data_IF_607717735327
#
_entry.id   IF_607717735327
#
_cell.length_a   1.000
_cell.length_b   1.000
_cell.length_c   1.000
_cell.angle_alpha   90.00
_cell.angle_beta   90.00
_cell.angle_gamma   90.00
#
_symmetry.space_group_name_H-M   'P 1'
#
loop_
_entity.id
_entity.type
_entity.pdbx_description
1 polymer ?
#
# COMPACT_ATOMS: atom_id res chain seq x y z
N UNK A 1 -9.90 19.34 -21.56
CA UNK A 1 -9.07 18.50 -20.76
C UNK A 1 -9.32 17.23 -20.12
N UNK A 2 -9.08 16.07 -21.12
CA UNK A 2 -9.55 14.93 -20.50
C UNK A 2 -8.87 14.31 -18.99
N UNK A 3 -10.34 14.08 -18.60
CA UNK A 3 -9.74 13.77 -16.97
C UNK A 3 -8.94 11.92 -17.39
N UNK A 4 -7.81 11.77 -16.93
CA UNK A 4 -7.67 10.49 -16.61
C UNK A 4 -8.32 9.50 -15.69
N UNK A 5 -9.69 8.80 -15.88
CA UNK A 5 -9.77 8.00 -14.90
C UNK A 5 -8.96 6.85 -14.65
N UNK A 6 -8.17 7.05 -13.32
CA UNK A 6 -7.35 6.27 -13.00
C UNK A 6 -8.54 5.19 -12.12
N UNK A 7 -8.75 3.84 -13.11
CA UNK A 7 -9.58 2.60 -12.40
C UNK A 7 -8.40 2.36 -11.31
N UNK A 8 -8.87 3.42 -10.36
CA UNK A 8 -8.36 2.77 -8.82
C UNK A 8 -9.04 2.12 -8.24
N UNK A 9 -8.80 0.51 -8.39
CA UNK A 9 -9.45 -0.76 -7.69
C UNK A 9 -9.56 -0.57 -5.97
N UNK A 10 -10.36 -0.62 -5.56
CA UNK A 10 -10.34 -0.42 -3.86
C UNK A 10 -9.74 -2.43 -3.69
N UNK A 11 -8.78 -2.21 -2.66
CA UNK A 11 -8.86 -3.76 -2.17
C UNK A 11 -9.10 -3.78 -0.39
N UNK A 12 -10.01 -4.48 0.08
CA UNK A 12 -9.91 -4.68 1.56
C UNK A 12 -9.49 -5.96 1.87
N UNK A 13 -8.23 -4.94 2.98
CA UNK A 13 -7.18 -6.07 3.45
C UNK A 13 -7.91 -6.32 5.08
N UNK A 14 -7.93 -7.91 5.17
CA UNK A 14 -8.41 -8.26 7.25
C UNK A 14 -6.81 -8.20 7.88
N UNK A 15 -6.54 -7.32 8.32
CA UNK A 15 -5.99 -7.26 9.87
C UNK A 15 -6.25 -8.04 10.78
N UNK A 16 -4.66 -8.55 11.57
CA UNK A 16 -4.92 -8.40 13.07
C UNK A 16 -4.99 -6.96 13.49
N UNK A 17 -5.33 -6.69 14.74
CA UNK A 17 -5.23 -5.41 15.58
C UNK A 17 -3.44 -4.80 15.99
N UNK A 18 -2.71 -6.12 15.89
CA UNK A 18 -0.99 -6.09 16.07
C UNK A 18 -0.75 -5.82 14.74
N UNK A 19 -1.18 -6.20 13.34
CA UNK A 19 -0.98 -5.96 12.20
C UNK A 19 -1.05 -4.53 11.66
N UNK A 20 -2.24 -4.34 12.27
CA UNK A 20 -3.18 -2.54 11.87
C UNK A 20 -1.92 -1.76 13.28
N UNK A 21 -1.95 -1.74 14.38
CA UNK A 21 -1.14 -0.48 15.10
C UNK A 21 0.38 -0.71 14.46
N UNK A 22 1.00 -1.61 14.07
CA UNK A 22 1.84 -1.35 13.27
C UNK A 22 2.17 -0.73 11.87
N UNK A 23 1.17 -0.91 10.76
CA UNK A 23 0.86 -0.31 9.98
C UNK A 23 0.36 1.39 10.05
N UNK A 24 0.01 1.32 11.51
CA UNK A 24 -0.34 2.91 12.08
C UNK A 24 0.72 3.89 12.44
N UNK A 25 1.71 3.26 12.95
CA UNK A 25 3.11 3.69 13.38
C UNK A 25 4.12 3.93 12.30
N UNK A 26 3.88 2.75 11.09
CA UNK A 26 5.03 3.31 10.08
C UNK A 26 4.13 4.50 8.94
N UNK A 27 2.63 4.61 9.24
CA UNK A 27 2.02 5.47 8.33
C UNK A 27 3.07 6.84 9.62
N UNK A 28 2.44 7.36 10.55
CA UNK A 28 3.01 8.20 11.34
C UNK A 28 4.06 8.63 10.93
N UNK A 29 5.34 7.25 11.25
CA UNK A 29 6.65 7.53 11.36
C UNK A 29 7.12 8.50 9.81
N UNK A 30 6.46 7.89 8.81
CA UNK A 30 6.83 8.42 7.41
C UNK A 30 5.93 9.60 7.15
N UNK A 31 4.79 10.11 7.75
CA UNK A 31 4.03 11.08 7.82
C UNK A 31 3.28 11.05 6.21
N UNK A 32 3.16 9.43 5.91
CA UNK A 32 2.26 9.00 4.63
C UNK A 32 1.07 8.63 5.02
N UNK A 33 -0.13 8.32 4.10
CA UNK A 33 -1.12 7.69 4.21
C UNK A 33 -0.64 5.95 4.54
N UNK A 34 -2.07 4.90 5.63
CA UNK A 34 -1.59 4.02 5.18
C UNK A 34 -1.67 3.24 4.16
N UNK A 35 -2.57 3.64 3.06
CA UNK A 35 -2.57 3.42 1.83
C UNK A 35 -1.29 3.26 0.89
N UNK A 36 -0.38 4.40 0.80
CA UNK A 36 1.05 4.46 0.72
C UNK A 36 2.08 3.27 1.48
N UNK A 37 2.00 3.25 2.78
CA UNK A 37 2.65 2.15 3.27
C UNK A 37 2.25 0.82 2.61
N UNK A 38 1.01 0.86 2.35
CA UNK A 38 0.24 -0.61 2.05
C UNK A 38 1.04 -1.04 0.47
N UNK A 39 1.00 0.47 -0.73
CA UNK A 39 1.68 0.26 -1.95
C UNK A 39 3.10 0.02 -1.82
N UNK A 40 3.95 0.57 -0.53
CA UNK A 40 5.09 0.54 -0.93
C UNK A 40 5.46 -0.68 -0.44
N UNK A 41 4.71 -1.62 0.51
CA UNK A 41 5.08 -2.78 0.74
C UNK A 41 4.67 -3.58 -0.28
N UNK A 42 3.67 -3.72 -1.20
CA UNK A 42 3.56 -4.30 -2.28
C UNK A 42 4.28 -4.67 -2.90
N UNK A 43 5.04 -3.09 -3.49
CA UNK A 43 6.36 -2.95 -4.57
C UNK A 43 7.33 -3.83 -4.28
N UNK A 44 7.67 -3.37 -2.87
CA UNK A 44 9.01 -3.84 -2.09
C UNK A 44 8.77 -5.62 -2.41
N UNK A 45 7.74 -5.86 -1.64
CA UNK A 45 7.45 -7.40 -1.69
C UNK A 45 7.64 -8.30 -3.05
N UNK A 46 7.00 -7.52 -4.04
CA UNK A 46 7.33 -7.73 -5.40
C UNK A 46 8.59 -8.14 -5.90
N UNK A 47 9.45 -6.85 -5.84
CA UNK A 47 10.96 -6.89 -6.06
C UNK A 47 11.52 -7.61 -5.37
N UNK A 48 11.54 -8.53 -4.48
CA UNK A 48 11.97 -9.19 -3.39
C UNK A 48 11.70 -10.74 -4.11
N UNK A 49 10.42 -10.68 -4.91
CA UNK A 49 10.10 -12.10 -5.26
C UNK A 49 10.91 -12.31 -6.68
N UNK A 50 11.30 -10.91 -7.55
CA UNK A 50 11.51 -10.79 -8.94
C UNK A 50 9.89 -10.44 -9.75
N UNK A 51 8.95 -10.70 -8.92
CA UNK A 51 7.71 -10.62 -10.24
C UNK A 51 7.87 -8.86 -10.32
N UNK A 52 8.06 -8.75 -11.73
CA UNK A 52 7.55 -7.51 -12.56
C UNK A 52 6.08 -6.93 -13.14
N UNK A 53 5.79 -6.28 -12.44
CA UNK A 53 4.50 -5.78 -13.42
C UNK A 53 4.70 -4.73 -13.90
N UNK A 54 4.38 -4.99 -15.29
CA UNK A 54 4.85 -3.92 -16.36
C UNK A 54 3.69 -3.01 -16.07
#
# INVERSE_FOLDING_TARGET
>A
MFKMSSNKQLIGVRLRDEDRKLLKEIAKRYDISESDVIRIAIRKFAKDMGIEVG
#
